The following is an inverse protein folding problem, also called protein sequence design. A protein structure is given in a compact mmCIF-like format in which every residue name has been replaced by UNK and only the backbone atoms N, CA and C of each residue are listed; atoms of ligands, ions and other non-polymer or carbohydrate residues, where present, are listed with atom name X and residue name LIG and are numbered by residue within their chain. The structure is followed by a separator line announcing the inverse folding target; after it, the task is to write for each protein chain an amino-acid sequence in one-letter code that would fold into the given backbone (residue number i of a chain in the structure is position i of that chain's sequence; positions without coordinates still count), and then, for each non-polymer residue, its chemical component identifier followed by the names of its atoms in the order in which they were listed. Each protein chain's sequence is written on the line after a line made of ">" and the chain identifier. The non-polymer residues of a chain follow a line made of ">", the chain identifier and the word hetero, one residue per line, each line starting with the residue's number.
data_IF_236528174628
#
_entry.id   IF_236528174628
#
_cell.length_a   1.000
_cell.length_b   1.000
_cell.length_c   1.000
_cell.angle_alpha   90.00
_cell.angle_beta   90.00
_cell.angle_gamma   90.00
#
_symmetry.space_group_name_H-M   'P 1'
#
loop_
_entity.id
_entity.type
_entity.pdbx_description
1 polymer ?
#
# COMPACT_ATOMS: atom_id res chain seq x y z
N UNK A 1 -13.76 25.54 -7.30
CA UNK A 1 -13.72 23.78 -7.26
C UNK A 1 -12.40 23.90 -7.10
N UNK A 2 -12.75 23.26 -5.30
CA UNK A 2 -11.37 23.26 -4.23
C UNK A 2 -10.54 22.04 -4.93
N UNK A 3 -8.61 22.37 -5.17
CA UNK A 3 -7.59 20.93 -5.44
C UNK A 3 -7.66 20.32 -4.43
N UNK A 4 -8.84 18.85 -4.20
CA UNK A 4 -7.97 18.34 -2.82
C UNK A 4 -6.71 17.61 -3.39
N UNK A 5 -5.71 18.33 -2.27
CA UNK A 5 -4.40 17.16 -2.14
C UNK A 5 -4.71 16.10 -2.02
N UNK A 6 -4.09 15.43 -3.29
CA UNK A 6 -3.98 14.23 -2.68
C UNK A 6 -3.50 13.73 -2.01
N UNK A 7 -3.32 13.04 -0.54
CA UNK A 7 -2.24 12.82 0.40
C UNK A 7 -1.53 11.63 -0.04
N UNK A 8 -0.41 11.03 0.64
CA UNK A 8 0.66 10.29 -0.39
C UNK A 8 0.46 9.23 -0.11
N UNK A 9 -1.17 8.72 1.07
CA UNK A 9 -1.36 7.64 1.07
C UNK A 9 -2.86 7.57 0.95
N UNK A 10 -3.20 8.22 -0.34
CA UNK A 10 -4.19 8.05 -0.94
C UNK A 10 -4.35 7.17 -2.18
N UNK A 11 -4.34 5.54 -1.99
CA UNK A 11 -4.47 4.36 -2.88
C UNK A 11 -5.30 4.70 -3.85
N UNK A 12 -4.84 5.02 -5.07
CA UNK A 12 -5.70 4.78 -6.23
C UNK A 12 -5.95 3.56 -7.02
N UNK A 13 -7.28 2.74 -7.95
CA UNK A 13 -6.83 2.04 -8.84
C UNK A 13 -6.22 2.79 -9.80
N UNK A 14 -5.52 1.96 -10.66
CA UNK A 14 -4.95 2.49 -11.59
C UNK A 14 -4.65 1.00 -12.57
N UNK A 15 -5.77 0.67 -13.52
CA UNK A 15 -5.79 -0.48 -14.03
C UNK A 15 -4.73 -0.59 -15.14
N UNK A 16 -3.47 -1.83 -14.70
CA UNK A 16 -2.57 -2.17 -15.90
C UNK A 16 -1.35 -1.12 -15.47
N UNK A 17 -0.97 -0.39 -14.35
CA UNK A 17 -0.30 0.51 -13.40
C UNK A 17 1.11 -0.89 -13.08
N UNK A 18 1.92 0.19 -13.82
CA UNK A 18 3.84 -0.52 -13.58
C UNK A 18 4.22 -0.71 -12.20
N UNK A 19 3.03 -0.10 -11.53
CA UNK A 19 3.78 -0.21 -9.64
C UNK A 19 2.70 -0.68 -8.95
N UNK A 20 2.48 -2.12 -9.13
CA UNK A 20 1.13 -2.29 -8.23
C UNK A 20 1.46 -2.69 -6.99
N UNK A 21 0.37 -2.49 -5.87
CA UNK A 21 0.62 -2.64 -4.67
C UNK A 21 1.46 -4.29 -4.41
N UNK A 22 1.44 -5.15 -5.02
CA UNK A 22 1.91 -6.47 -5.32
C UNK A 22 3.16 -6.03 -5.12
N UNK A 23 4.27 -5.50 -5.77
CA UNK A 23 5.42 -5.27 -6.04
C UNK A 23 6.08 -4.10 -4.95
N UNK A 24 5.43 -3.56 -3.78
CA UNK A 24 5.29 -2.50 -3.51
C UNK A 24 5.92 -2.99 -2.05
N UNK A 25 6.99 -2.86 -1.22
CA UNK A 25 7.66 -3.46 -0.19
C UNK A 25 6.90 -3.10 1.28
N UNK A 26 5.90 -2.20 0.95
CA UNK A 26 5.04 -1.40 2.04
C UNK A 26 3.41 -2.96 1.61
N UNK A 27 3.73 -3.42 0.70
CA UNK A 27 2.22 -4.49 0.88
C UNK A 27 2.80 -5.79 1.32
N UNK A 28 1.50 -6.07 1.98
CA UNK A 28 1.71 -7.75 2.35
C UNK A 28 0.22 -7.99 1.84
N UNK A 29 0.59 -9.49 1.32
CA UNK A 29 -0.88 -10.02 0.78
C UNK A 29 -1.79 -10.56 2.04
N UNK A 30 -2.86 -10.51 1.48
CA UNK A 30 -3.93 -10.89 2.88
C UNK A 30 -3.69 -12.56 3.27
N UNK A 31 -3.79 -13.15 4.10
CA UNK A 31 -3.58 -14.43 4.47
C UNK A 31 -4.65 -15.77 3.64
N UNK A 32 -6.04 -14.63 3.59
CA UNK A 32 -7.24 -15.31 3.39
C UNK A 32 -6.94 -15.44 1.59
N UNK A 33 -7.06 -14.26 1.30
CA UNK A 33 -7.34 -14.00 -0.21
C UNK A 33 -6.16 -13.26 -1.03
N UNK A 34 -5.18 -13.82 -1.47
CA UNK A 34 -4.33 -12.80 -2.48
C UNK A 34 -4.62 -12.07 -3.35
N UNK A 35 -6.10 -11.97 -3.61
CA UNK A 35 -6.22 -10.79 -4.23
C UNK A 35 -6.37 -9.52 -3.46
N UNK A 36 -6.35 -9.45 -2.63
CA UNK A 36 -6.60 -7.89 -1.40
C UNK A 36 -5.25 -7.94 -0.82
N UNK A 37 -5.12 -7.29 -0.15
CA UNK A 37 -3.23 -6.91 0.35
C UNK A 37 -3.44 -5.74 1.53
N UNK A 38 -2.41 -5.57 2.65
CA UNK A 38 -2.43 -4.40 3.35
C UNK A 38 -1.35 -3.61 3.08
N UNK A 39 -1.42 -2.25 3.16
CA UNK A 39 -0.64 -1.42 3.04
C UNK A 39 -0.28 -1.26 4.60
N UNK A 40 1.24 -1.35 4.88
CA UNK A 40 1.50 -0.83 6.17
C UNK A 40 2.91 0.78 5.92
N UNK A 41 2.46 1.37 4.97
CA UNK A 41 3.05 2.37 4.74
C UNK A 41 2.63 3.36 5.80
N UNK A 42 1.75 3.26 6.65
CA UNK A 42 1.22 4.29 7.11
C UNK A 42 1.42 4.11 8.54
N UNK A 43 3.40 4.57 9.18
CA UNK A 43 3.84 4.62 10.36
C UNK A 43 3.63 5.77 10.98
N UNK A 44 2.97 5.83 12.38
CA UNK A 44 2.81 6.73 13.25
C UNK A 44 4.59 7.23 13.81
N UNK A 45 4.65 8.69 14.24
CA UNK A 45 5.67 8.35 15.27
C UNK A 45 5.86 8.04 16.51
N UNK A 46 4.77 7.68 16.87
CA UNK A 46 4.93 6.42 17.91
C UNK A 46 5.06 5.17 17.29
N UNK A 47 5.29 4.71 16.79
CA UNK A 47 5.53 3.42 16.41
C UNK A 47 4.39 2.52 16.09
N UNK A 48 3.27 2.84 15.58
CA UNK A 48 2.10 2.43 15.77
C UNK A 48 2.29 2.12 13.52
N UNK A 49 1.65 1.10 13.45
CA UNK A 49 1.29 0.83 11.88
C UNK A 49 0.08 0.64 11.62
N UNK A 50 -0.08 1.89 11.21
CA UNK A 50 -2.13 1.86 10.54
C UNK A 50 -2.12 1.46 9.49
N UNK A 51 -2.58 -0.28 8.76
CA UNK A 51 -2.56 -0.30 8.07
C UNK A 51 -4.10 -0.22 7.18
N UNK A 52 -3.48 0.09 5.66
CA UNK A 52 -4.56 0.31 4.72
C UNK A 52 -5.11 -1.29 4.06
N UNK A 53 -6.34 -1.33 3.73
CA UNK A 53 -7.44 -2.42 3.14
C UNK A 53 -6.79 -2.14 1.73
N UNK A 54 -6.21 -3.07 0.68
CA UNK A 54 -6.49 -2.53 -0.87
C UNK A 54 -7.23 -4.01 -1.13
N UNK A 55 -7.96 -3.22 -1.94
CA UNK A 55 -8.77 -4.12 -2.30
C UNK A 55 -8.92 -5.03 -3.84
N UNK A 56 -7.94 -4.31 -4.19
CA UNK A 56 -7.50 -4.62 -5.75
C UNK A 56 -6.10 -4.82 -5.37
N UNK A 57 -5.30 -5.79 -5.52
CA UNK A 57 -3.78 -5.79 -5.15
C UNK A 57 -2.99 -5.65 -6.21
N UNK A 58 -3.48 -6.01 -7.61
CA UNK A 58 -2.65 -6.03 -8.71
C UNK A 58 -3.06 -4.68 -9.58
N UNK A 59 -3.75 -3.68 -9.19
CA UNK A 59 -4.39 -3.11 -10.07
C UNK A 59 -4.49 -1.43 -8.87
N UNK A 60 -4.39 -1.42 -7.94
CA UNK A 60 -3.85 -0.49 -7.00
C UNK A 60 -2.76 -0.07 -6.28
N UNK A 61 -1.91 1.70 -6.74
CA UNK A 61 -1.06 1.35 -6.52
C UNK A 61 -1.09 3.32 -5.53
N UNK A 62 -0.25 3.75 -5.34
CA UNK A 62 -0.07 5.47 -4.65
C UNK A 62 1.39 5.96 -4.88
N UNK A 63 1.67 7.31 -4.65
CA UNK A 63 2.31 8.17 -4.95
C UNK A 63 4.05 7.52 -4.00
N UNK A 64 3.61 6.60 -2.54
CA UNK A 64 4.55 6.16 -2.01
C UNK A 64 5.35 5.02 -2.08
N UNK A 65 4.50 4.49 -3.63
CA UNK A 65 5.68 3.11 -4.23
C UNK A 65 6.68 3.00 -4.04
N UNK A 66 7.45 2.21 -3.63
CA UNK A 66 8.69 1.85 -3.63
C UNK A 66 9.05 0.32 -3.98
N UNK A 67 9.30 0.22 -4.62
CA UNK A 67 9.59 -1.62 -5.07
C UNK A 67 10.72 -2.70 -4.22
N UNK A 68 10.21 -3.52 -3.87
CA UNK A 68 11.04 -4.76 -2.97
C UNK A 68 9.75 -5.20 -2.19
N UNK A 69 10.80 -6.16 -1.35
CA UNK A 69 10.35 -6.17 0.13
C UNK A 69 11.04 -5.87 1.29
N UNK A 70 10.23 -5.50 2.40
CA UNK A 70 11.08 -5.35 3.93
C UNK A 70 10.97 -6.76 4.94
N UNK A 71 12.37 -6.48 5.39
CA UNK A 71 12.78 -7.69 6.23
C UNK A 71 11.28 -8.00 7.02
N UNK A 72 11.87 -8.82 7.66
CA UNK A 72 9.88 -9.66 8.35
C UNK A 72 10.52 -9.15 9.91
N UNK A 73 11.40 -8.31 10.22
CA UNK A 73 11.44 -7.60 11.29
C UNK A 73 10.80 -6.06 11.14
N UNK A 74 10.23 -5.82 10.13
CA UNK A 74 9.86 -4.71 9.60
C UNK A 74 9.03 -4.83 8.99
N UNK A 75 7.98 -5.59 9.30
CA UNK A 75 6.40 -6.26 9.02
C UNK A 75 6.25 -6.02 10.32
N UNK A 76 4.82 -5.97 10.59
CA UNK A 76 4.00 -5.14 11.70
C UNK A 76 4.53 -5.06 13.25
#
# INVERSE_FOLDING_TARGET
>A
MAEVKKRAFDMVREPGTTKPCLKCKWGIEDPTDPSVGQCTSGRTTEGGVWKRLIHDYYNTTCAKFTEGEVDFRDHV
#
